data_IF_585104075677
#
_entry.id   IF_585104075677
#
_cell.length_a   1.000
_cell.length_b   1.000
_cell.length_c   1.000
_cell.angle_alpha   90.00
_cell.angle_beta   90.00
_cell.angle_gamma   90.00
#
_symmetry.space_group_name_H-M   'P 1'
#
loop_
_entity.id
_entity.type
_entity.pdbx_description
1 polymer ?
#
# COMPACT_ATOMS: atom_id res chain seq x y z
N UNK A 1 0.26 -8.57 -17.52
CA UNK A 1 1.05 -8.05 -16.96
C UNK A 1 0.24 -7.17 -15.83
N UNK A 2 -0.78 -6.83 -15.38
CA UNK A 2 -0.94 -6.39 -14.44
C UNK A 2 -0.65 -7.45 -13.01
N UNK A 3 -1.46 -8.79 -12.96
CA UNK A 3 -1.15 -9.47 -12.21
C UNK A 3 0.90 -9.78 -11.87
N UNK A 4 1.50 -9.91 -13.24
CA UNK A 4 2.63 -10.35 -12.59
C UNK A 4 3.52 -8.55 -12.61
N UNK A 5 2.90 -7.09 -12.73
CA UNK A 5 3.19 -6.34 -11.49
C UNK A 5 3.08 -6.35 -9.78
N UNK A 6 2.08 -6.79 -10.20
CA UNK A 6 1.57 -6.75 -9.13
C UNK A 6 2.08 -8.56 -7.83
N UNK A 7 2.21 -9.36 -8.57
CA UNK A 7 3.34 -10.20 -8.45
C UNK A 7 4.47 -9.56 -7.83
N UNK A 8 5.35 -8.91 -8.88
CA UNK A 8 6.61 -8.36 -8.41
C UNK A 8 6.58 -7.26 -7.20
N UNK A 9 5.65 -6.31 -7.40
CA UNK A 9 5.31 -5.08 -5.97
C UNK A 9 5.24 -6.12 -4.85
N UNK A 10 4.02 -7.00 -4.69
CA UNK A 10 4.47 -7.63 -3.37
C UNK A 10 5.31 -8.43 -2.81
N UNK A 11 6.32 -9.24 -3.92
CA UNK A 11 8.13 -9.46 -3.22
C UNK A 11 8.69 -8.65 -3.13
N UNK A 12 8.27 -7.37 -3.28
CA UNK A 12 9.39 -5.81 -2.81
C UNK A 12 8.60 -5.21 -1.46
N UNK A 13 7.54 -4.86 -1.52
CA UNK A 13 6.81 -4.31 -0.34
C UNK A 13 6.29 -5.14 0.64
N UNK A 14 6.10 -6.18 0.25
CA UNK A 14 5.44 -6.99 1.44
C UNK A 14 6.21 -7.74 2.35
N UNK A 15 7.92 -6.82 2.41
CA UNK A 15 8.83 -7.39 3.40
C UNK A 15 8.47 -5.53 4.35
N UNK A 16 8.29 -4.51 3.54
CA UNK A 16 8.41 -3.14 4.71
C UNK A 16 7.46 -2.68 5.07
N UNK A 17 6.07 -3.10 4.56
CA UNK A 17 5.02 -3.01 5.03
C UNK A 17 5.14 -3.38 6.33
N UNK A 18 4.42 -2.14 7.34
CA UNK A 18 4.09 -2.63 9.39
C UNK A 18 3.14 -3.41 9.03
N UNK A 19 3.25 -4.73 9.87
CA UNK A 19 1.84 -5.64 10.56
C UNK A 19 1.09 -4.88 11.19
N UNK A 20 0.86 -3.42 11.59
CA UNK A 20 -0.39 -2.22 10.99
C UNK A 20 -1.18 -2.91 10.47
N UNK A 21 -0.19 -2.95 9.04
CA UNK A 21 -1.21 -2.53 7.85
C UNK A 21 -2.30 -3.87 7.52
N UNK A 22 -3.92 -2.64 6.54
CA UNK A 22 -4.51 -3.93 6.93
C UNK A 22 -4.91 -5.03 4.88
N UNK A 23 -3.81 -4.57 4.20
CA UNK A 23 -3.56 -5.21 3.07
C UNK A 23 -2.93 -6.34 3.08
N UNK A 24 -2.09 -6.70 3.51
CA UNK A 24 -1.49 -7.74 4.46
C UNK A 24 -2.20 -9.28 3.70
N UNK A 25 -1.32 -10.38 3.42
CA UNK A 25 -1.97 -11.43 3.67
C UNK A 25 -1.96 -12.57 4.62
N UNK A 26 -3.48 -12.57 4.56
CA UNK A 26 -4.12 -13.26 5.93
C UNK A 26 -4.35 -12.32 7.31
N UNK A 27 -4.18 -11.08 7.22
CA UNK A 27 -5.12 -9.81 7.22
C UNK A 27 -6.28 -8.98 7.07
N UNK A 28 -7.66 -9.19 7.58
CA UNK A 28 -8.67 -8.76 7.52
C UNK A 28 -8.98 -8.08 7.82
N UNK A 29 -10.13 -6.73 7.55
CA UNK A 29 -10.28 -5.41 8.55
C UNK A 29 -11.03 -5.94 10.02
N UNK A 30 -11.50 -7.67 10.53
CA UNK A 30 -11.64 -7.63 11.25
C UNK A 30 -10.84 -7.64 12.25
N UNK A 31 -9.77 -8.55 11.39
CA UNK A 31 -8.08 -8.43 12.71
C UNK A 31 -7.62 -7.15 13.02
N UNK A 32 -7.40 -6.64 11.97
CA UNK A 32 -7.43 -5.25 12.59
C UNK A 32 -8.28 -4.39 13.10
N UNK A 33 -9.30 -4.12 13.26
CA UNK A 33 -9.76 -3.98 14.32
C UNK A 33 -9.99 -4.22 15.82
N UNK A 34 -9.98 -5.63 15.59
CA UNK A 34 -9.49 -6.50 16.97
C UNK A 34 -8.60 -5.79 17.89
N UNK A 35 -6.99 -5.77 16.72
CA UNK A 35 -5.65 -5.54 16.93
C UNK A 35 -5.75 -3.48 17.30
N UNK A 36 -6.68 -2.90 17.22
CA UNK A 36 -6.57 -1.63 17.52
C UNK A 36 -7.83 -1.86 18.69
N UNK A 37 -8.36 -2.43 19.01
CA UNK A 37 -9.52 -2.69 19.90
C UNK A 37 -8.61 -2.84 21.48
N UNK A 38 -7.62 -3.81 21.17
CA UNK A 38 -7.23 -4.65 22.04
C UNK A 38 -5.47 -3.70 22.98
N UNK A 39 -4.91 -2.88 21.53
CA UNK A 39 -4.02 -1.64 21.98
C UNK A 39 -4.44 -0.78 22.26
N UNK A 40 -5.53 -0.44 21.95
CA UNK A 40 -5.86 1.30 22.64
C UNK A 40 -6.99 0.85 23.87
N UNK A 41 -6.96 -0.17 24.27
CA UNK A 41 -7.75 -0.62 26.10
C UNK A 41 -8.69 0.29 26.08
N UNK A 42 -8.09 1.38 26.88
CA UNK A 42 -9.62 2.33 28.01
C UNK A 42 -9.46 3.63 26.84
N UNK A 43 -8.32 3.64 25.94
CA UNK A 43 -8.08 5.33 25.46
C UNK A 43 -9.28 5.81 25.21
N UNK A 44 -9.69 7.14 25.71
CA UNK A 44 -11.06 7.74 25.25
C UNK A 44 -10.94 8.88 24.05
N UNK A 45 -9.36 8.61 23.27
CA UNK A 45 -9.27 9.92 22.34
C UNK A 45 -8.61 8.99 20.91
N UNK A 46 -9.15 8.78 20.17
CA UNK A 46 -8.72 8.46 18.79
C UNK A 46 -8.92 9.63 17.71
N UNK A 47 -8.00 9.48 16.65
CA UNK A 47 -7.67 10.32 15.37
C UNK A 47 -8.34 9.43 14.22
N UNK A 48 -9.28 9.64 13.51
CA UNK A 48 -9.68 9.07 12.54
C UNK A 48 -8.78 10.23 11.18
N UNK A 49 -8.41 9.44 10.59
CA UNK A 49 -8.24 9.93 9.04
C UNK A 49 -9.01 9.03 8.11
N UNK A 50 -9.00 10.20 7.04
CA UNK A 50 -9.07 9.55 5.80
C UNK A 50 -8.61 10.35 4.75
N UNK A 51 -8.25 9.57 3.44
CA UNK A 51 -7.44 9.79 2.20
C UNK A 51 -8.42 10.00 1.14
N UNK A 52 -8.88 11.32 1.17
CA UNK A 52 -9.89 11.59 -0.10
C UNK A 52 -8.95 11.35 -1.42
N UNK A 53 -9.54 10.60 -2.21
CA UNK A 53 -8.81 10.57 -3.51
C UNK A 53 -7.12 10.04 -3.56
N UNK A 54 -7.10 8.87 -2.49
CA UNK A 54 -5.82 8.06 -3.28
C UNK A 54 -6.01 7.48 -3.78
N UNK A 55 -6.59 6.75 -4.72
CA UNK A 55 -6.96 6.17 -6.13
C UNK A 55 -7.18 7.07 -7.62
N UNK A 56 -7.20 8.45 -7.29
CA UNK A 56 -7.85 9.64 -8.61
C UNK A 56 -6.37 9.88 -9.22
N UNK A 57 -5.19 10.12 -8.58
CA UNK A 57 -3.82 10.87 -8.90
C UNK A 57 -2.95 9.88 -8.69
N UNK A 58 -3.05 8.82 -9.76
CA UNK A 58 -2.04 7.82 -9.32
C UNK A 58 -0.86 8.79 -9.63
N UNK A 59 -0.50 9.70 -10.45
CA UNK A 59 1.28 10.23 -10.14
C UNK A 59 1.75 10.50 -9.28
N UNK A 60 0.88 10.20 -7.85
CA UNK A 60 1.59 10.89 -6.47
C UNK A 60 2.18 9.44 -6.28
N UNK A 61 2.27 8.74 -6.92
CA UNK A 61 2.69 7.05 -6.40
C UNK A 61 4.14 6.79 -7.35
N UNK A 62 4.05 7.05 -8.59
CA UNK A 62 5.24 7.58 -8.93
C UNK A 62 6.24 7.31 -8.87
N UNK A 63 7.08 8.77 -8.21
CA UNK A 63 8.32 8.74 -7.71
C UNK A 63 8.47 8.09 -6.43
N UNK A 64 7.57 7.38 -5.74
CA UNK A 64 7.61 6.26 -4.41
C UNK A 64 8.12 4.89 -5.26
N UNK A 65 7.66 4.71 -6.62
CA UNK A 65 8.04 3.33 -7.02
C UNK A 65 9.72 3.67 -7.66
N UNK A 66 9.79 5.07 -8.07
CA UNK A 66 11.05 5.28 -8.41
C UNK A 66 12.28 5.24 -7.76
N UNK A 67 12.14 4.95 -6.19
CA UNK A 67 13.03 4.86 -5.10
C UNK A 67 13.41 3.71 -4.71
N UNK A 68 12.28 2.87 -5.09
CA UNK A 68 12.23 1.54 -4.78
C UNK A 68 13.03 0.25 -6.02
N UNK A 69 12.82 0.67 -7.42
CA UNK A 69 12.80 0.28 -8.79
C UNK A 69 13.78 0.94 -9.31
N UNK A 70 14.74 0.73 -9.35
CA UNK A 70 16.07 1.01 -10.04
C UNK A 70 16.13 0.67 -11.21
N UNK A 71 15.41 -0.63 -11.83
CA UNK A 71 15.97 -1.39 -12.90
C UNK A 71 14.79 -0.97 -14.17
N UNK A 72 15.40 0.15 -14.85
CA UNK A 72 14.43 0.38 -16.39
C UNK A 72 13.82 0.00 -17.01
N UNK A 73 14.09 -1.30 -16.95
CA UNK A 73 13.10 -2.14 -17.61
C UNK A 73 11.61 -2.68 -16.60
N UNK A 74 11.58 -2.88 -15.39
CA UNK A 74 10.73 -3.05 -14.22
C UNK A 74 10.23 -1.78 -14.32
N UNK A 75 10.99 -0.69 -14.04
CA UNK A 75 9.81 0.44 -14.19
C UNK A 75 9.08 1.04 -15.27
N UNK A 76 9.85 0.92 -16.46
CA UNK A 76 8.86 1.71 -17.39
C UNK A 76 7.38 0.73 -17.88
N UNK A 77 7.37 -0.31 -17.39
CA UNK A 77 5.64 -1.16 -17.43
C UNK A 77 5.04 -0.47 -16.60
N UNK A 78 5.45 0.07 -15.30
CA UNK A 78 4.97 0.33 -14.81
C UNK A 78 4.15 1.85 -14.10
N UNK A 79 5.65 2.56 -14.82
CA UNK A 79 5.18 4.00 -15.22
C UNK A 79 4.07 4.06 -15.79
N UNK A 80 4.58 3.46 -17.25
CA UNK A 80 3.07 2.91 -18.53
C UNK A 80 1.55 2.73 -17.69
N UNK A 81 1.56 1.84 -16.73
CA UNK A 81 0.32 1.74 -16.37
C UNK A 81 -0.52 2.34 -15.54
N UNK A 82 0.71 3.53 -14.86
CA UNK A 82 0.17 4.89 -14.14
C UNK A 82 0.18 5.93 -14.27
N UNK A 83 0.70 6.04 -15.66
CA UNK A 83 0.65 7.46 -16.23
C UNK A 83 -0.17 7.35 -17.16
N UNK A 84 -1.41 6.69 -17.01
CA UNK A 84 -3.19 6.38 -18.31
C UNK A 84 -4.02 8.14 -17.95
N UNK A 85 -3.83 8.59 -18.65
CA UNK A 85 -4.58 9.81 -18.58
C UNK A 85 -6.28 9.58 -19.31
#
# INVERSE_FOLDING_TARGET
>A
MKEAIKMVLKSIYDLEFKDTSHLRPYRGFHSVLRQFKEEWGTSLRFLEFDIWKCFHTPTSVIPIFKNVIDDPKVFYPIHKVFSIE
#
